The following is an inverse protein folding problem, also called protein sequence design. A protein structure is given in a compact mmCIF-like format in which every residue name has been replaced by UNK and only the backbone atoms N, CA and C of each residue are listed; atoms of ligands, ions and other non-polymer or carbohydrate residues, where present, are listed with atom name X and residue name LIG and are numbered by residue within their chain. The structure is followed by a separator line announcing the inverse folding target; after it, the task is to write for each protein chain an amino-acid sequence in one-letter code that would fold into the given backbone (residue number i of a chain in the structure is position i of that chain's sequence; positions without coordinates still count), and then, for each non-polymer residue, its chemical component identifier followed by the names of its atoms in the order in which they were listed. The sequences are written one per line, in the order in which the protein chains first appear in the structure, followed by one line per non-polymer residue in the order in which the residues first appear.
data_IF_168835199608
#
_entry.id   IF_168835199608
#
_cell.length_a   1.000
_cell.length_b   1.000
_cell.length_c   1.000
_cell.angle_alpha   90.00
_cell.angle_beta   90.00
_cell.angle_gamma   90.00
#
_symmetry.space_group_name_H-M   'P 1'
#
loop_
_entity.id
_entity.type
_entity.pdbx_description
1 polymer ?
#
# COMPACT_ATOMS: atom_id res chain seq x y z
N UNK A 1 -7.77 11.26 -26.52
CA UNK A 1 -6.80 11.27 -24.93
C UNK A 1 -6.46 9.75 -25.00
N UNK A 2 -5.71 9.25 -24.87
CA UNK A 2 -5.60 7.65 -24.56
C UNK A 2 -5.03 7.87 -23.25
N UNK A 3 -6.01 7.28 -22.12
CA UNK A 3 -5.36 6.88 -20.72
C UNK A 3 -4.60 5.97 -21.39
N UNK A 4 -3.27 6.28 -20.96
CA UNK A 4 -1.87 5.00 -20.81
C UNK A 4 -2.99 4.20 -19.44
N UNK A 5 -2.57 3.26 -19.93
CA UNK A 5 -3.18 2.26 -18.34
C UNK A 5 -1.77 1.62 -18.13
N UNK A 6 -1.44 2.81 -17.00
CA UNK A 6 -0.35 1.78 -16.08
C UNK A 6 -0.57 0.94 -15.27
N UNK A 7 0.30 0.27 -15.75
CA UNK A 7 0.12 -1.13 -14.99
C UNK A 7 0.28 -0.70 -13.39
N UNK A 8 -0.94 -0.75 -12.52
CA UNK A 8 -0.93 -0.17 -11.28
C UNK A 8 -1.34 -1.51 -10.23
N UNK A 9 -0.51 -1.71 -9.77
CA UNK A 9 -0.48 -2.44 -8.32
C UNK A 9 -1.12 -2.13 -7.30
N UNK A 10 -2.04 -3.09 -6.30
CA UNK A 10 -2.00 -2.50 -5.16
C UNK A 10 -1.43 -3.72 -3.70
N UNK A 11 -0.60 -2.68 -3.30
CA UNK A 11 0.04 -3.23 -1.62
C UNK A 11 -1.02 -3.05 -0.57
N UNK A 12 -1.31 -4.47 -0.90
CA UNK A 12 -2.18 -4.31 0.98
C UNK A 12 -1.01 -4.42 2.19
N UNK A 13 -1.35 -4.04 3.08
CA UNK A 13 0.15 -3.99 4.28
C UNK A 13 -0.92 -4.51 5.42
N UNK A 14 -0.64 -5.22 6.24
CA UNK A 14 -1.29 -5.21 7.41
C UNK A 14 -0.36 -4.58 8.63
N UNK A 15 -0.45 -3.50 9.38
CA UNK A 15 0.68 -2.76 10.43
C UNK A 15 0.14 -2.61 11.50
N UNK A 16 1.10 -2.88 12.69
CA UNK A 16 0.95 -2.24 13.56
C UNK A 16 0.79 -0.74 13.78
N UNK A 17 -0.68 -0.60 14.88
CA UNK A 17 -0.90 1.00 15.39
C UNK A 17 0.24 1.18 16.18
N UNK A 18 1.54 1.40 16.17
CA UNK A 18 2.84 1.79 16.36
C UNK A 18 2.63 4.01 15.72
N UNK A 19 3.10 4.81 17.15
CA UNK A 19 3.75 5.86 16.44
C UNK A 19 4.53 5.82 15.71
N UNK A 20 4.06 6.25 14.69
CA UNK A 20 5.02 6.54 13.61
C UNK A 20 5.12 6.09 12.22
N UNK A 21 4.44 4.90 12.20
CA UNK A 21 4.29 3.64 11.19
C UNK A 21 3.69 3.95 9.82
N UNK A 22 2.88 5.16 9.34
CA UNK A 22 2.87 5.74 8.52
C UNK A 22 3.85 6.55 7.64
N UNK A 23 4.36 7.31 9.02
CA UNK A 23 6.45 8.27 8.31
C UNK A 23 6.64 6.86 7.76
N UNK A 24 7.24 5.43 8.34
CA UNK A 24 8.08 4.62 8.17
C UNK A 24 7.54 4.27 6.65
N UNK A 25 6.27 3.54 6.57
CA UNK A 25 5.93 2.96 5.22
C UNK A 25 5.90 4.39 3.98
N UNK A 26 5.15 5.56 4.22
CA UNK A 26 5.78 6.93 3.10
C UNK A 26 6.72 7.17 3.00
N UNK A 27 8.03 6.94 4.17
CA UNK A 27 9.40 7.27 3.29
C UNK A 27 10.00 6.23 2.87
N UNK A 28 9.72 5.33 2.78
CA UNK A 28 10.36 4.22 1.76
C UNK A 28 9.88 4.15 0.72
N UNK A 29 8.94 5.03 0.41
CA UNK A 29 8.43 5.72 -1.25
C UNK A 29 8.81 6.77 -2.32
N UNK A 30 9.00 7.35 -0.91
CA UNK A 30 9.54 8.96 -0.95
C UNK A 30 10.77 8.76 -1.41
N UNK A 31 11.61 7.81 -0.58
CA UNK A 31 13.20 7.63 -0.77
C UNK A 31 13.81 7.38 -2.48
N UNK A 32 12.96 6.47 -3.07
CA UNK A 32 12.92 6.33 -4.14
C UNK A 32 12.42 6.47 -5.44
N UNK A 33 11.42 7.98 -5.15
CA UNK A 33 10.45 8.54 -6.36
C UNK A 33 9.83 7.51 -6.66
N UNK A 34 9.36 6.44 -5.90
CA UNK A 34 7.98 5.82 -6.52
C UNK A 34 6.92 7.09 -6.02
N UNK A 35 6.01 6.52 -7.33
CA UNK A 35 4.56 7.55 -7.32
C UNK A 35 3.21 6.45 -6.66
N UNK A 36 3.28 7.13 -5.46
CA UNK A 36 1.75 6.44 -4.64
C UNK A 36 0.63 7.58 -5.59
N UNK A 37 -0.13 6.69 -6.03
CA UNK A 37 -1.54 7.07 -6.99
C UNK A 37 -2.42 7.22 -5.65
N UNK A 38 -2.58 6.18 -5.16
CA UNK A 38 -3.66 6.90 -3.85
C UNK A 38 -3.27 6.11 -2.42
N UNK A 39 -3.85 6.26 -1.58
CA UNK A 39 -3.06 5.36 -0.32
C UNK A 39 -5.05 5.68 0.35
N UNK A 40 -5.07 4.10 1.26
CA UNK A 40 -6.22 3.97 1.95
C UNK A 40 -6.01 3.25 2.92
N UNK A 41 -6.26 3.84 4.11
CA UNK A 41 -5.85 2.79 5.50
C UNK A 41 -6.98 3.31 6.58
N UNK A 42 -7.61 2.11 6.95
CA UNK A 42 -8.59 1.41 8.35
C UNK A 42 -7.93 1.08 8.85
N UNK A 43 -8.85 1.35 9.89
CA UNK A 43 -8.20 0.28 11.23
C UNK A 43 -8.90 -1.20 11.02
N UNK A 44 -8.18 -2.18 12.12
CA UNK A 44 -8.77 -3.61 12.06
C UNK A 44 -10.02 -3.49 12.98
N UNK A 45 -11.02 -3.99 13.22
CA UNK A 45 -12.00 -4.34 13.80
C UNK A 45 -11.59 -4.71 15.12
N UNK A 46 -11.68 -4.49 16.52
CA UNK A 46 -11.02 -5.46 17.86
C UNK A 46 -9.35 -5.45 17.50
N UNK A 47 -8.55 -5.06 17.37
CA UNK A 47 -7.24 -5.25 16.90
C UNK A 47 -6.34 -3.71 17.18
N UNK A 48 -5.51 -3.98 17.75
CA UNK A 48 -3.70 -2.86 17.63
C UNK A 48 -3.43 -2.74 15.51
N UNK A 49 -4.23 -2.99 14.94
CA UNK A 49 -3.31 -3.03 13.64
C UNK A 49 -4.69 -2.44 12.46
N UNK A 50 -3.93 -1.53 11.24
CA UNK A 50 -4.90 -1.00 10.83
C UNK A 50 -3.93 -1.68 8.86
N UNK A 51 -5.05 -1.71 8.26
CA UNK A 51 -4.81 -2.56 6.77
C UNK A 51 -4.70 -1.00 5.89
N UNK A 52 -3.05 -0.99 5.14
CA UNK A 52 -3.14 0.22 4.50
C UNK A 52 -3.07 -0.37 2.90
N UNK A 53 -4.02 -0.07 2.16
CA UNK A 53 -3.54 -0.33 0.80
C UNK A 53 -3.12 1.12 -0.45
N UNK A 54 -2.35 0.43 -0.70
CA UNK A 54 -1.19 1.60 -1.51
C UNK A 54 -1.53 1.09 -3.08
N UNK A 55 -2.13 2.20 -3.98
CA UNK A 55 -1.93 1.96 -5.71
C UNK A 55 -0.81 2.54 -5.55
N UNK A 56 -0.06 1.76 -6.26
CA UNK A 56 1.55 1.97 -7.03
C UNK A 56 1.81 1.75 -8.62
N UNK A 57 2.31 2.44 -9.16
CA UNK A 57 3.00 1.64 -10.44
C UNK A 57 4.08 0.55 -10.30
N UNK A 58 3.74 -0.44 -11.10
CA UNK A 58 4.31 -1.83 -11.36
C UNK A 58 5.78 -1.71 -11.59
N UNK A 59 6.77 -0.89 -11.04
CA UNK A 59 7.92 -0.67 -10.91
C UNK A 59 8.90 -1.96 -11.16
N UNK A 60 9.76 -2.25 -11.88
CA UNK A 60 10.67 -3.48 -11.63
C UNK A 60 11.23 -3.39 -10.08
N UNK A 61 11.30 -2.25 -9.68
CA UNK A 61 12.35 -2.04 -8.41
C UNK A 61 10.91 -2.54 -6.96
N UNK A 62 9.74 -2.29 -7.03
CA UNK A 62 9.04 -3.01 -6.23
C UNK A 62 9.24 -4.11 -5.80
N UNK A 63 9.35 -5.35 -6.24
CA UNK A 63 10.01 -6.30 -5.59
C UNK A 63 11.21 -6.31 -4.06
N UNK A 64 12.14 -4.95 -4.66
CA UNK A 64 12.80 -4.85 -3.38
C UNK A 64 12.28 -4.32 -2.49
N UNK A 65 11.23 -3.23 -2.77
CA UNK A 65 10.39 -2.28 -1.41
C UNK A 65 9.91 -3.19 -0.90
N UNK A 66 8.95 -4.22 -1.52
CA UNK A 66 8.00 -5.23 -0.78
C UNK A 66 9.18 -5.60 0.43
N UNK A 67 10.21 -5.85 0.04
CA UNK A 67 10.72 -6.74 1.10
C UNK A 67 11.67 -5.83 1.91
N UNK A 68 11.46 -4.73 1.75
CA UNK A 68 12.10 -3.79 2.91
C UNK A 68 11.04 -3.33 3.49
N UNK A 69 10.05 -3.00 3.45
CA UNK A 69 8.68 -2.95 4.33
C UNK A 69 8.68 -4.39 4.97
N UNK A 70 8.75 -5.48 4.63
CA UNK A 70 8.41 -6.41 5.22
C UNK A 70 9.26 -6.92 6.14
N UNK A 71 10.57 -5.59 6.55
CA UNK A 71 11.49 -5.82 7.68
C UNK A 71 10.88 -4.98 8.96
N UNK A 72 10.27 -3.87 8.46
CA UNK A 72 9.57 -3.23 9.13
C UNK A 72 9.07 -3.75 10.65
N UNK A 73 9.57 -3.53 11.62
CA UNK A 73 8.97 -4.25 13.14
C UNK A 73 7.30 -3.98 13.37
N UNK A 74 7.26 -2.91 12.50
CA UNK A 74 5.34 -2.03 12.47
C UNK A 74 4.60 -3.53 11.15
N UNK A 75 5.55 -4.00 10.70
CA UNK A 75 4.67 -4.75 9.49
C UNK A 75 4.58 -6.07 9.47
N UNK A 76 3.36 -6.76 9.59
CA UNK A 76 2.69 -7.90 10.08
C UNK A 76 3.01 -8.58 8.66
N UNK A 77 2.51 -8.32 7.61
CA UNK A 77 2.15 -9.07 6.22
C UNK A 77 1.98 -7.38 5.56
N UNK A 78 3.27 -8.07 3.93
CA UNK A 78 2.30 -7.55 2.97
C UNK A 78 2.27 -8.49 2.03
N UNK A 79 0.76 -8.25 1.26
CA UNK A 79 0.64 -8.60 -0.12
C UNK A 79 0.46 -7.61 -1.18
N UNK A 80 0.83 -8.49 -2.76
CA UNK A 80 0.93 -7.80 -3.96
C UNK A 80 -0.08 -8.29 -4.30
N UNK A 81 -1.10 -7.13 -4.55
CA UNK A 81 -2.51 -7.81 -6.01
C UNK A 81 -1.99 -7.35 -7.22
N UNK A 82 -2.24 -7.92 -8.19
CA UNK A 82 -2.08 -7.43 -9.70
C UNK A 82 -3.63 -7.14 -10.46
N UNK A 83 -4.65 -6.97 -9.27
CA UNK A 83 -5.74 -6.95 -9.24
C UNK A 83 -6.25 -5.41 -10.48
N UNK A 84 -7.39 -5.16 -10.93
CA UNK A 84 -7.87 -3.94 -11.94
C UNK A 84 -7.38 -2.51 -10.77
N UNK A 85 -6.91 -1.75 -10.89
CA UNK A 85 -6.94 -0.57 -10.24
C UNK A 85 -8.51 0.04 -9.98
N UNK A 86 -9.14 -0.50 -10.54
CA UNK A 86 -10.98 -0.09 -10.19
C UNK A 86 -11.33 -0.56 -8.96
N UNK A 87 -10.98 -2.15 -8.27
CA UNK A 87 -10.59 -2.40 -7.33
C UNK A 87 -10.19 -1.68 -6.22
N UNK A 88 -9.74 -0.75 -6.36
CA UNK A 88 -8.97 0.17 -4.50
C UNK A 88 -10.19 0.96 -4.47
N UNK A 89 -11.01 1.38 -5.53
CA UNK A 89 -12.09 2.55 -5.54
C UNK A 89 -13.26 1.58 -5.15
N UNK A 90 -13.59 0.68 -5.00
CA UNK A 90 -14.27 -0.68 -4.84
C UNK A 90 -14.27 -0.67 -3.06
N UNK A 91 -12.92 -1.11 -2.92
CA UNK A 91 -12.67 -1.27 -1.86
C UNK A 91 -13.12 0.01 -0.85
N UNK A 92 -12.52 1.47 -0.90
CA UNK A 92 -12.88 2.32 -0.38
C UNK A 92 -14.66 2.64 -0.08
N UNK A 93 -15.57 2.56 -1.15
CA UNK A 93 -16.66 2.86 -1.50
C UNK A 93 -17.22 1.40 -0.25
N UNK A 94 -16.65 0.14 -0.17
CA UNK A 94 -17.15 -0.75 0.21
C UNK A 94 -17.36 -0.85 2.06
N UNK A 95 -16.41 0.74 2.69
CA UNK A 95 -16.12 0.61 4.01
C UNK A 95 -16.89 1.98 4.49
N UNK A 96 -17.42 2.35 3.37
CA UNK A 96 -18.54 3.67 4.03
C UNK A 96 -20.05 3.29 4.50
#
# INVERSE_FOLDING_TARGET
MQQQTHDNVILELTVRNHPGVMTHVCGLFARRAFNVEGILCLPIQNSNHSRIWLLVNDDQRLGQMISQIEKLEDVEKVARNQSDPSMFNKIAVFFE
#
